data_IF_035087060261
#
_entry.id   IF_035087060261
#
_cell.length_a   1.000
_cell.length_b   1.000
_cell.length_c   1.000
_cell.angle_alpha   90.00
_cell.angle_beta   90.00
_cell.angle_gamma   90.00
#
_symmetry.space_group_name_H-M   'P 1'
#
loop_
_entity.id
_entity.type
_entity.pdbx_description
1 polymer ?
#
# COMPACT_ATOMS: atom_id res chain seq x y z
N UNK A 1 -2.33 0.62 -10.05
CA UNK A 1 -2.20 2.35 -9.65
C UNK A 1 -1.28 1.84 -8.59
N UNK A 2 -0.04 2.33 -9.18
CA UNK A 2 1.34 2.62 -8.81
C UNK A 2 0.79 3.27 -7.69
N UNK A 3 2.14 3.39 -6.43
CA UNK A 3 2.07 4.12 -5.87
C UNK A 3 2.58 5.75 -6.38
N UNK A 4 1.60 6.46 -6.63
CA UNK A 4 1.68 7.63 -7.42
C UNK A 4 2.37 8.68 -7.03
N UNK A 5 1.93 8.83 -5.50
CA UNK A 5 2.22 10.28 -4.69
C UNK A 5 4.21 9.62 -4.71
N UNK A 6 4.89 8.83 -4.45
CA UNK A 6 6.43 8.72 -4.70
C UNK A 6 6.45 8.93 -6.01
N UNK A 7 5.70 8.68 -7.20
CA UNK A 7 5.66 8.92 -8.87
C UNK A 7 6.13 10.32 -8.64
N UNK A 8 4.77 11.13 -8.31
CA UNK A 8 4.91 12.29 -8.03
C UNK A 8 6.08 13.15 -7.42
N UNK A 9 6.02 12.80 -5.95
CA UNK A 9 7.25 13.51 -5.87
C UNK A 9 8.61 13.07 -6.14
N UNK A 10 8.82 12.32 -7.02
CA UNK A 10 10.14 12.14 -7.34
C UNK A 10 9.84 13.09 -8.82
N UNK A 11 9.02 13.16 -9.40
CA UNK A 11 8.44 14.02 -11.12
C UNK A 11 8.43 15.34 -10.24
N UNK A 12 7.96 16.07 -9.31
CA UNK A 12 7.78 16.97 -8.33
C UNK A 12 9.85 17.75 -8.31
N UNK A 13 10.57 16.70 -7.73
CA UNK A 13 11.88 16.99 -7.52
C UNK A 13 12.82 16.96 -8.47
N UNK A 14 12.52 16.19 -9.76
CA UNK A 14 13.35 16.49 -11.18
C UNK A 14 12.72 17.83 -11.58
N UNK A 15 11.68 18.18 -11.59
CA UNK A 15 11.18 19.45 -12.23
C UNK A 15 11.50 20.38 -11.35
N UNK A 16 11.68 20.55 -10.25
CA UNK A 16 12.66 21.67 -9.48
C UNK A 16 13.74 21.84 -9.49
N UNK A 17 14.50 20.73 -9.85
CA UNK A 17 15.94 20.41 -10.45
C UNK A 17 15.78 21.00 -11.77
N UNK A 18 15.12 20.96 -13.00
CA UNK A 18 15.11 21.51 -13.75
C UNK A 18 15.30 22.67 -13.75
N UNK A 19 14.01 23.34 -13.25
CA UNK A 19 13.46 24.67 -12.97
C UNK A 19 14.67 25.54 -12.54
N UNK A 20 15.75 24.67 -11.55
CA UNK A 20 17.09 25.96 -10.66
C UNK A 20 18.40 25.63 -12.02
N UNK A 21 18.23 24.95 -13.05
CA UNK A 21 19.15 24.76 -13.78
C UNK A 21 18.53 24.89 -14.94
N UNK A 22 17.65 25.37 -15.73
CA UNK A 22 17.38 26.33 -16.57
C UNK A 22 17.20 27.87 -16.55
N UNK A 23 17.59 29.04 -17.37
CA UNK A 23 17.37 30.48 -17.60
C UNK A 23 16.22 30.52 -18.39
N UNK A 24 15.29 29.34 -18.86
CA UNK A 24 14.33 29.93 -19.74
C UNK A 24 13.27 28.77 -20.50
N UNK A 25 13.10 27.49 -20.39
CA UNK A 25 12.11 27.04 -21.13
C UNK A 25 11.61 25.55 -20.22
N UNK A 26 10.63 26.28 -18.90
CA UNK A 26 10.12 24.86 -18.88
C UNK A 26 9.02 24.90 -19.45
N UNK A 27 8.59 23.72 -19.76
CA UNK A 27 6.89 23.71 -20.54
C UNK A 27 5.90 23.76 -19.14
N UNK A 28 4.85 24.91 -19.26
CA UNK A 28 4.15 25.19 -18.37
C UNK A 28 2.95 23.72 -18.61
N UNK A 29 2.58 23.37 -19.73
CA UNK A 29 1.81 21.76 -19.76
C UNK A 29 2.26 21.04 -18.82
N UNK A 30 3.64 20.57 -18.91
CA UNK A 30 3.98 19.45 -18.11
C UNK A 30 4.07 19.97 -16.65
N UNK A 31 4.14 20.91 -15.74
CA UNK A 31 4.11 21.58 -14.57
C UNK A 31 2.35 21.74 -14.06
N UNK A 32 1.75 22.31 -15.15
CA UNK A 32 0.21 21.90 -15.08
C UNK A 32 -0.37 20.70 -14.74
N UNK A 33 0.03 19.66 -15.85
CA UNK A 33 -0.49 18.20 -15.67
C UNK A 33 0.12 17.71 -14.13
N UNK A 34 1.21 17.94 -13.91
CA UNK A 34 2.32 17.58 -12.50
C UNK A 34 1.23 17.78 -11.11
N UNK A 35 0.78 19.76 -11.19
CA UNK A 35 0.12 19.72 -10.32
C UNK A 35 -1.27 19.52 -10.13
N UNK A 36 -1.79 18.71 -11.16
CA UNK A 36 -3.52 18.32 -11.46
C UNK A 36 -2.91 16.71 -10.55
N UNK A 37 -1.82 16.42 -11.02
CA UNK A 37 -1.96 14.88 -11.16
C UNK A 37 -1.48 14.71 -8.94
N UNK A 38 -0.79 15.61 -8.54
CA UNK A 38 -0.66 15.93 -7.46
C UNK A 38 -1.79 16.60 -6.50
N UNK A 39 -2.74 17.11 -6.72
CA UNK A 39 -4.21 17.33 -6.47
C UNK A 39 -4.82 16.40 -6.14
N UNK A 40 -4.82 15.76 -7.37
CA UNK A 40 -5.40 14.36 -7.26
C UNK A 40 -5.15 13.11 -5.71
N UNK A 41 -3.90 13.13 -6.25
CA UNK A 41 -3.38 11.95 -5.28
C UNK A 41 -3.46 12.30 -4.22
N UNK A 42 -3.31 14.10 -3.24
CA UNK A 42 -4.21 14.69 -2.21
C UNK A 42 -5.28 14.29 -1.80
N UNK A 43 -6.32 14.71 -2.68
CA UNK A 43 -8.12 14.11 -3.03
C UNK A 43 -7.97 12.82 -2.47
N UNK A 44 -6.99 11.91 -2.92
CA UNK A 44 -7.35 10.12 -2.80
C UNK A 44 -6.40 10.21 -0.99
N UNK A 45 -5.60 10.92 -0.74
CA UNK A 45 -5.38 10.36 0.73
C UNK A 45 -5.92 11.51 1.76
N UNK A 46 -6.48 12.30 1.69
CA UNK A 46 -7.08 12.90 2.40
C UNK A 46 -8.98 11.85 2.74
N UNK A 47 -9.45 11.48 1.35
CA UNK A 47 -10.72 10.78 1.53
C UNK A 47 -10.36 9.17 2.37
N UNK A 48 -9.66 8.62 2.19
CA UNK A 48 -8.41 7.64 2.73
C UNK A 48 -7.76 7.69 4.01
N UNK A 49 -7.51 9.15 4.52
CA UNK A 49 -7.30 9.45 6.26
C UNK A 49 -8.59 9.65 7.37
N UNK A 50 -9.43 10.22 6.15
CA UNK A 50 -10.94 10.20 6.83
C UNK A 50 -11.49 9.12 6.65
N UNK A 51 -11.55 8.22 5.92
CA UNK A 51 -12.19 6.87 6.04
C UNK A 51 -11.59 6.00 7.18
N UNK A 52 -10.05 5.97 7.11
CA UNK A 52 -9.78 5.48 8.60
C UNK A 52 -9.79 6.23 10.16
N UNK A 53 -9.76 7.40 10.20
CA UNK A 53 -9.75 8.16 11.26
C UNK A 53 -11.85 7.72 11.75
N UNK A 54 -12.61 7.85 10.76
CA UNK A 54 -14.10 7.84 10.93
C UNK A 54 -14.52 5.95 11.50
N UNK A 55 -13.33 4.50 11.12
CA UNK A 55 -13.26 3.89 11.32
C UNK A 55 -12.35 3.69 12.86
N UNK A 56 -12.01 4.28 13.00
CA UNK A 56 -10.96 4.32 14.37
C UNK A 56 -11.68 5.01 15.34
N UNK A 57 -12.42 5.89 15.27
CA UNK A 57 -13.69 6.54 15.73
C UNK A 57 -14.84 5.59 16.32
N UNK A 58 -15.15 4.68 15.38
CA UNK A 58 -16.28 3.80 15.54
C UNK A 58 -15.88 2.48 15.78
N UNK A 59 -13.93 2.34 16.25
CA UNK A 59 -13.95 1.16 16.65
C UNK A 59 -13.22 1.86 18.81
N UNK A 60 -12.92 2.64 18.87
CA UNK A 60 -12.90 2.93 19.89
C UNK A 60 -14.34 3.34 20.75
N UNK A 61 -15.52 3.68 20.19
CA UNK A 61 -16.50 3.84 21.13
C UNK A 61 -17.06 2.34 21.38
N UNK A 62 -17.20 1.37 20.14
CA UNK A 62 -17.39 -0.38 20.30
C UNK A 62 -16.53 -0.56 21.46
N UNK A 63 -15.24 -0.35 21.61
CA UNK A 63 -14.39 -0.86 22.54
C UNK A 63 -14.96 -0.05 24.15
N UNK A 64 -15.09 0.90 24.25
CA UNK A 64 -15.60 1.81 25.44
C UNK A 64 -16.78 0.89 25.65
N UNK A 65 -18.13 0.67 24.84
CA UNK A 65 -19.41 0.13 25.13
C UNK A 65 -19.28 -1.05 25.65
N UNK A 66 -18.11 -2.05 25.11
CA UNK A 66 -18.06 -3.30 25.70
C UNK A 66 -17.68 -3.43 27.26
N UNK A 67 -16.32 -2.12 27.32
CA UNK A 67 -15.97 -2.15 28.02
C UNK A 67 -17.03 -1.75 29.40
N UNK A 68 -17.81 -0.71 29.21
CA UNK A 68 -18.72 -1.05 29.92
C UNK A 68 -19.64 -2.13 30.32
N UNK A 69 -20.31 -2.52 29.07
CA UNK A 69 -21.35 -3.58 29.40
C UNK A 69 -20.48 -4.87 30.34
N UNK A 70 -18.88 -4.85 29.89
CA UNK A 70 -18.54 -6.14 30.87
C UNK A 70 -18.28 -5.68 32.54
N UNK A 71 -18.03 -4.90 32.52
CA UNK A 71 -17.81 -3.66 34.04
C UNK A 71 -18.93 -3.75 34.73
N UNK A 72 -20.44 -3.21 33.71
CA UNK A 72 -21.82 -3.86 34.59
C UNK A 72 -21.81 -5.08 34.96
N UNK A 73 -21.91 -5.93 34.24
CA UNK A 73 -22.10 -7.26 34.50
C UNK A 73 -21.25 -7.85 35.58
N UNK A 74 -20.02 -7.50 35.95
CA UNK A 74 -19.54 -8.12 36.64
C UNK A 74 -20.07 -7.34 38.22
N UNK A 75 -20.33 -5.92 37.89
CA UNK A 75 -20.45 -5.49 39.40
C UNK A 75 -22.29 -6.42 39.61
N UNK A 76 -23.01 -6.54 38.22
CA UNK A 76 -24.40 -6.95 38.63
C UNK A 76 -24.11 -8.36 39.47
N UNK A 77 -23.18 -8.77 38.95
CA UNK A 77 -22.82 -10.56 39.28
C UNK A 77 -23.31 -11.68 38.14
N UNK A 78 -23.36 -10.76 36.68
CA UNK A 78 -23.35 -11.96 35.72
C UNK A 78 -22.22 -12.55 35.45
N UNK A 79 -21.13 -11.53 35.45
CA UNK A 79 -20.21 -11.95 34.93
C UNK A 79 -18.73 -12.42 36.08
N UNK A 80 -18.72 -13.38 36.33
CA UNK A 80 -17.72 -14.12 37.17
C UNK A 80 -16.15 -12.95 37.07
N UNK A 81 -15.46 -12.63 37.54
CA UNK A 81 -14.20 -12.42 37.01
C UNK A 81 -13.00 -13.86 37.46
N UNK A 82 -12.87 -14.02 36.01
CA UNK A 82 -12.12 -15.25 36.14
C UNK A 82 -10.43 -15.21 37.22
N UNK A 83 -10.20 -16.34 37.49
CA UNK A 83 -9.16 -16.98 38.74
C UNK A 83 -8.10 -17.42 37.96
N UNK A 84 -8.31 -17.93 36.92
CA UNK A 84 -7.14 -18.46 36.11
C UNK A 84 -7.50 -18.18 34.92
N UNK A 85 -6.23 -18.49 34.09
CA UNK A 85 -6.80 -18.36 32.58
C UNK A 85 -7.54 -19.63 31.86
N UNK A 86 -7.61 -20.54 32.10
CA UNK A 86 -8.72 -21.81 31.80
C UNK A 86 -10.00 -22.14 32.40
N UNK A 87 -10.36 -20.81 33.20
CA UNK A 87 -11.44 -20.42 33.64
C UNK A 87 -12.42 -20.52 32.45
N UNK A 88 -13.41 -21.19 32.45
CA UNK A 88 -14.74 -20.89 31.58
C UNK A 88 -15.24 -20.02 31.46
N UNK A 89 -15.70 -18.60 32.11
CA UNK A 89 -15.72 -17.34 32.52
C UNK A 89 -15.28 -16.65 31.56
N UNK A 90 -14.08 -16.90 31.29
CA UNK A 90 -13.04 -16.00 30.47
C UNK A 90 -13.35 -16.00 29.15
N UNK A 91 -14.00 -17.37 28.58
CA UNK A 91 -14.41 -17.98 27.48
C UNK A 91 -15.40 -16.99 26.85
N UNK A 92 -16.64 -16.47 28.04
CA UNK A 92 -17.61 -15.55 27.73
C UNK A 92 -16.99 -13.93 27.40
N UNK A 93 -15.95 -13.60 27.92
CA UNK A 93 -15.48 -12.62 27.99
C UNK A 93 -14.71 -12.00 26.63
N UNK A 94 -13.84 -13.34 26.31
CA UNK A 94 -13.51 -13.63 24.97
C UNK A 94 -14.26 -13.32 23.86
N UNK A 95 -15.53 -13.86 23.87
CA UNK A 95 -16.77 -14.30 22.40
C UNK A 95 -17.53 -11.99 22.58
N UNK A 96 -17.34 -11.38 24.19
CA UNK A 96 -17.63 -10.31 24.19
C UNK A 96 -16.80 -9.17 23.30
N UNK A 97 -15.34 -9.65 23.58
CA UNK A 97 -14.38 -8.48 23.28
C UNK A 97 -13.78 -9.03 21.56
N UNK A 98 -14.13 -10.32 21.23
CA UNK A 98 -13.64 -10.22 19.67
C UNK A 98 -14.54 -9.46 18.89
N UNK A 99 -13.28 -9.39 17.56
CA UNK A 99 -13.92 -8.06 16.65
C UNK A 99 -15.02 -8.51 15.87
N UNK A 100 -16.27 -8.06 16.11
CA UNK A 100 -16.87 -8.63 15.23
C UNK A 100 -17.75 -7.54 13.89
N UNK A 101 -16.93 -6.46 13.97
CA UNK A 101 -17.40 -5.51 12.86
C UNK A 101 -15.92 -5.41 11.94
N UNK A 102 -15.85 -5.59 10.51
CA UNK A 102 -14.87 -5.57 9.64
C UNK A 102 -14.60 -4.29 9.84
N UNK A 103 -13.51 -4.09 9.25
CA UNK A 103 -12.61 -2.89 9.07
C UNK A 103 -11.92 -2.65 7.65
N UNK A 104 -13.28 -2.27 6.78
CA UNK A 104 -13.08 -2.18 5.73
C UNK A 104 -11.95 -0.79 5.17
N UNK A 105 -11.65 0.30 5.58
CA UNK A 105 -11.04 0.92 5.30
C UNK A 105 -9.14 0.97 5.97
N UNK A 106 -9.18 0.09 6.90
CA UNK A 106 -8.21 -0.40 7.00
C UNK A 106 -7.69 -2.19 6.14
N UNK A 107 -8.69 -3.02 5.94
CA UNK A 107 -7.94 -3.24 5.01
C UNK A 107 -7.80 -3.26 3.61
N UNK A 108 -8.29 -1.84 2.96
CA UNK A 108 -8.15 -1.08 1.79
C UNK A 108 -6.91 -0.88 2.25
N UNK A 109 -6.54 -0.01 2.97
CA UNK A 109 -5.24 0.60 2.98
C UNK A 109 -4.11 -0.48 3.04
N UNK A 110 -4.13 -1.66 3.92
CA UNK A 110 -3.12 -2.28 3.80
C UNK A 110 -2.94 -3.25 2.67
N UNK A 111 -4.02 -3.53 2.22
CA UNK A 111 -4.30 -4.11 0.93
C UNK A 111 -3.32 -2.94 -0.59
N UNK A 112 -3.50 -1.98 -0.19
CA UNK A 112 -2.65 -0.59 -0.91
C UNK A 112 -1.33 -0.38 -0.75
N UNK A 113 -1.38 -0.56 0.80
CA UNK A 113 0.66 -0.96 0.92
C UNK A 113 1.21 -1.67 0.68
N UNK A 114 0.13 -3.41 0.84
CA UNK A 114 1.05 -4.29 0.00
C UNK A 114 1.09 -4.36 -1.56
N UNK A 115 0.71 -3.72 -2.48
CA UNK A 115 0.59 -3.54 -3.44
C UNK A 115 1.75 -2.45 -4.16
N UNK A 116 1.94 -1.46 -3.63
CA UNK A 116 2.91 -0.71 -3.47
C UNK A 116 3.92 -1.02 -2.79
N UNK A 117 4.10 -2.30 -1.92
CA UNK A 117 5.65 -2.92 -1.66
C UNK A 117 5.92 -3.21 -2.52
N UNK A 118 4.85 -4.41 -3.17
CA UNK A 118 5.50 -5.38 -4.65
C UNK A 118 5.95 -4.03 -5.90
N UNK A 119 5.38 -3.21 -6.05
CA UNK A 119 5.90 -2.56 -7.06
C UNK A 119 6.47 -1.73 -7.30
N UNK A 120 7.48 -0.97 -5.43
CA UNK A 120 8.55 -1.13 -5.31
C UNK A 120 9.82 -2.25 -5.58
N UNK A 121 9.55 -3.10 -5.12
CA UNK A 121 10.39 -4.82 -5.20
C UNK A 121 10.56 -4.45 -7.12
N UNK A 122 9.48 -4.69 -7.68
CA UNK A 122 9.32 -4.64 -9.14
C UNK A 122 10.48 -3.51 -9.84
N UNK A 123 10.01 -2.70 -9.04
CA UNK A 123 11.30 -1.39 -9.48
C UNK A 123 12.62 -1.50 -9.48
N UNK A 124 13.03 -2.16 -8.34
CA UNK A 124 14.30 -2.20 -8.03
C UNK A 124 14.81 -3.55 -9.28
N UNK A 125 14.32 -4.65 -8.94
CA UNK A 125 14.54 -5.70 -9.91
C UNK A 125 14.80 -5.24 -11.37
N UNK A 126 13.80 -4.28 -12.28
CA UNK A 126 14.27 -3.57 -13.12
C UNK A 126 15.37 -3.14 -13.38
N UNK A 127 15.72 -1.94 -12.44
CA UNK A 127 17.19 -1.42 -12.31
C UNK A 127 18.46 -2.32 -11.48
N UNK A 128 17.77 -3.04 -11.28
CA UNK A 128 18.90 -4.46 -10.50
C UNK A 128 19.62 -4.80 -11.99
N UNK A 129 18.51 -5.01 -13.13
CA UNK A 129 18.93 -5.93 -14.17
C UNK A 129 19.51 -4.88 -15.33
N UNK A 130 19.19 -3.74 -15.14
CA UNK A 130 19.73 -2.50 -16.33
C UNK A 130 20.79 -1.97 -15.46
N UNK A 131 21.13 -2.63 -14.37
CA UNK A 131 22.61 -1.83 -13.95
C UNK A 131 23.36 -3.30 -13.71
N UNK A 132 22.89 -4.46 -14.25
CA UNK A 132 24.38 -6.08 -14.37
C UNK A 132 25.01 -6.16 -15.14
N UNK A 133 23.46 -5.25 -16.59
CA UNK A 133 24.44 -5.55 -17.75
C UNK A 133 24.40 -4.21 -18.79
N UNK A 134 24.88 -3.17 -17.55
CA UNK A 134 25.28 -1.95 -17.99
C UNK A 134 24.32 -1.14 -18.69
N UNK A 135 22.68 -1.01 -18.98
CA UNK A 135 21.70 -0.12 -19.62
C UNK A 135 21.84 0.74 -18.90
N UNK A 136 21.34 2.13 -19.81
CA UNK A 136 20.85 3.13 -18.69
C UNK A 136 19.06 3.04 -18.20
N UNK A 137 18.58 1.79 -18.84
CA UNK A 137 17.38 1.93 -18.26
C UNK A 137 16.75 0.09 -18.61
N UNK A 138 15.76 -0.38 -17.67
CA UNK A 138 14.88 -1.40 -18.10
C UNK A 138 14.85 -1.80 -19.42
N UNK A 139 14.03 -0.55 -20.35
CA UNK A 139 13.31 -1.06 -21.89
C UNK A 139 14.29 -0.98 -22.48
N UNK A 140 15.52 -0.48 -22.31
CA UNK A 140 16.82 -0.70 -23.05
C UNK A 140 17.29 -2.12 -23.65
N UNK A 141 17.45 -2.94 -21.62
CA UNK A 141 17.81 -4.00 -21.41
C UNK A 141 16.86 -5.24 -22.27
N UNK A 142 15.12 -4.61 -22.36
CA UNK A 142 14.25 -5.29 -23.00
C UNK A 142 14.35 -5.19 -24.21
N UNK A 143 14.33 -4.24 -24.84
CA UNK A 143 14.42 -4.18 -26.15
C UNK A 143 16.01 -4.96 -26.80
N UNK A 144 17.34 -5.13 -26.12
CA UNK A 144 18.12 -5.86 -26.81
C UNK A 144 17.80 -7.02 -26.57
N UNK A 145 17.48 -7.86 -25.96
CA UNK A 145 16.93 -9.22 -25.91
C UNK A 145 16.83 -9.88 -27.15
N UNK A 146 15.45 -9.22 -28.13
CA UNK A 146 15.59 -9.64 -29.41
C UNK A 146 16.76 -9.76 -29.91
N UNK A 147 17.46 -8.76 -30.14
CA UNK A 147 19.42 -9.22 -30.68
C UNK A 147 20.04 -10.82 -30.68
N UNK A 148 19.70 -10.92 -28.95
CA UNK A 148 20.52 -11.81 -28.29
C UNK A 148 19.72 -13.01 -27.47
N UNK A 149 18.66 -13.79 -27.99
CA UNK A 149 17.82 -14.58 -27.56
C UNK A 149 18.34 -15.79 -26.56
N UNK A 150 19.83 -16.32 -26.73
CA UNK A 150 20.47 -17.27 -26.06
C UNK A 150 21.26 -16.57 -24.96
N UNK A 151 21.16 -15.42 -24.22
CA UNK A 151 21.37 -14.35 -23.14
C UNK A 151 20.99 -14.79 -22.30
N UNK A 152 21.91 -14.50 -20.90
CA UNK A 152 21.59 -14.65 -19.69
C UNK A 152 20.77 -13.61 -19.10
N UNK A 153 20.63 -12.53 -19.90
CA UNK A 153 19.63 -11.23 -20.04
C UNK A 153 18.23 -11.54 -19.97
N UNK A 154 18.01 -12.20 -21.10
CA UNK A 154 16.29 -12.59 -21.48
C UNK A 154 16.08 -13.12 -20.60
N UNK A 155 16.44 -14.25 -19.47
CA UNK A 155 15.53 -14.68 -18.72
C UNK A 155 15.75 -13.88 -17.29
N UNK A 156 16.46 -12.95 -17.17
CA UNK A 156 16.05 -12.22 -16.12
C UNK A 156 15.36 -11.09 -16.31
N UNK A 157 15.05 -10.45 -17.74
CA UNK A 157 14.19 -9.80 -18.11
C UNK A 157 12.58 -10.40 -18.10
N UNK A 158 12.80 -11.83 -18.53
CA UNK A 158 11.41 -12.33 -18.48
C UNK A 158 10.93 -13.01 -17.36
N UNK A 159 11.54 -12.85 -16.22
CA UNK A 159 11.47 -12.93 -14.85
C UNK A 159 10.94 -11.51 -13.99
N UNK A 160 11.41 -10.75 -14.60
CA UNK A 160 10.83 -9.18 -14.06
C UNK A 160 9.81 -8.81 -14.99
N UNK A 161 9.32 -8.97 -15.49
CA UNK A 161 8.32 -9.12 -15.92
C UNK A 161 7.14 -10.23 -15.78
N UNK A 162 8.01 -11.28 -15.21
CA UNK A 162 6.76 -12.55 -14.66
C UNK A 162 6.36 -11.70 -13.90
N UNK A 163 7.14 -11.27 -12.76
CA UNK A 163 6.67 -10.35 -11.52
C UNK A 163 5.61 -9.07 -11.62
N UNK A 164 5.78 -8.69 -12.49
CA UNK A 164 4.71 -7.48 -13.21
C UNK A 164 3.33 -8.21 -13.35
N UNK A 165 3.15 -9.37 -14.34
CA UNK A 165 2.06 -9.69 -14.37
C UNK A 165 1.91 -10.44 -12.98
N UNK A 166 2.71 -11.29 -12.35
CA UNK A 166 2.27 -11.97 -11.21
C UNK A 166 1.47 -10.56 -10.06
N UNK A 167 2.40 -9.30 -9.84
CA UNK A 167 1.74 -8.72 -8.85
C UNK A 167 0.36 -7.81 -9.82
N UNK A 168 0.09 -7.92 -11.20
CA UNK A 168 -1.20 -7.50 -11.50
C UNK A 168 -2.47 -8.76 -11.06
N UNK A 169 -2.18 -9.83 -10.87
CA UNK A 169 -2.89 -10.98 -10.75
C UNK A 169 -3.45 -10.82 -9.13
N UNK A 170 -2.14 -10.16 -8.71
CA UNK A 170 -2.27 -9.99 -7.12
C UNK A 170 -3.26 -8.86 -6.65
N UNK A 171 -3.38 -7.78 -7.38
CA UNK A 171 -4.05 -7.11 -7.14
C UNK A 171 -5.78 -7.05 -7.35
N UNK A 172 -5.82 -7.78 -8.56
CA UNK A 172 -7.64 -8.09 -9.61
C UNK A 172 -8.27 -8.83 -8.06
N UNK A 173 -7.11 -9.47 -6.30
CA UNK A 173 -7.84 -10.54 -5.77
C UNK A 173 -7.46 -11.69 -6.53
N UNK A 174 -6.57 -12.09 -6.39
CA UNK A 174 -6.78 -14.42 -6.28
C UNK A 174 -7.82 -14.64 -6.09
N UNK A 175 -8.30 -15.27 -6.80
CA UNK A 175 -9.73 -16.39 -6.76
C UNK A 175 -9.32 -17.27 -5.50
N UNK A 176 -10.17 -16.38 -4.13
CA UNK A 176 -10.08 -17.50 -3.17
C UNK A 176 -11.27 -17.01 -2.30
#
# INVERSE_FOLDING_TARGET
MESNIKGLVSAGHEMVSELKAECGAVDMRSVAKLISDLATQLEVQLVRANALAAENVGLKAICDDRRRFIMNGVQMGYIKVPAAETDPDLETIRIAISPQKPIPATDAFLSEVRAQGVDAAIEAAKNLVAQEYEYKDFKAAQSDCCMHPGSDLVGKVEMTEWLVDFAAQLRKGGNQ
#
